data_IF_314915235326
#
_entry.id   IF_314915235326
#
_cell.length_a   1.000
_cell.length_b   1.000
_cell.length_c   1.000
_cell.angle_alpha   90.00
_cell.angle_beta   90.00
_cell.angle_gamma   90.00
#
_symmetry.space_group_name_H-M   'P 1'
#
loop_
_entity.id
_entity.type
_entity.pdbx_description
1 polymer ?
#
# COMPACT_ATOMS: atom_id res chain seq x y z
N UNK A 1 -10.17 -22.35 2.37
CA UNK A 1 -10.49 -21.30 3.41
C UNK A 1 -9.25 -20.23 3.19
N UNK A 2 -9.00 -18.93 3.01
CA UNK A 2 -8.12 -18.39 2.66
C UNK A 2 -7.59 -18.12 3.95
N UNK A 3 -5.97 -18.10 3.87
CA UNK A 3 -4.92 -18.05 4.75
C UNK A 3 -3.94 -16.64 3.93
N UNK A 4 -3.95 -16.43 4.74
CA UNK A 4 -2.80 -15.07 3.92
C UNK A 4 -1.63 -14.97 5.18
N UNK A 5 -0.36 -15.38 4.95
CA UNK A 5 0.84 -15.67 5.36
C UNK A 5 1.88 -14.34 5.47
N UNK A 6 2.35 -13.30 6.25
CA UNK A 6 3.23 -12.04 5.81
C UNK A 6 4.82 -13.05 6.04
N UNK A 7 5.07 -12.40 4.92
CA UNK A 7 6.73 -13.09 4.83
C UNK A 7 7.57 -11.88 5.62
N UNK A 8 7.04 -10.86 5.03
CA UNK A 8 7.95 -9.74 5.05
C UNK A 8 7.20 -8.36 5.16
N UNK A 9 7.97 -7.47 6.14
CA UNK A 9 7.55 -6.10 6.38
C UNK A 9 8.47 -5.02 6.10
N UNK A 10 8.45 -3.74 5.55
CA UNK A 10 9.29 -3.19 4.70
C UNK A 10 8.91 -1.55 4.63
N UNK A 11 9.04 -1.12 5.19
CA UNK A 11 9.40 0.38 5.25
C UNK A 11 10.26 1.66 4.39
N UNK A 12 9.21 0.99 3.20
CA UNK A 12 9.69 2.30 2.41
C UNK A 12 10.22 3.34 1.74
N UNK A 13 11.18 4.12 1.68
CA UNK A 13 11.04 5.63 2.22
C UNK A 13 11.54 6.05 0.86
N UNK A 14 10.91 7.50 0.72
CA UNK A 14 11.06 8.07 -1.01
C UNK A 14 12.82 8.26 -1.32
N UNK A 15 13.29 7.93 -2.98
CA UNK A 15 14.55 7.84 -3.13
C UNK A 15 15.54 8.76 -3.23
N UNK A 16 14.69 10.12 -2.78
CA UNK A 16 15.53 11.46 -2.82
C UNK A 16 14.47 12.51 -2.01
N UNK A 17 15.14 13.49 -2.05
CA UNK A 17 14.71 14.61 -1.26
C UNK A 17 13.73 14.93 -1.64
N UNK A 18 12.66 15.26 -0.27
CA UNK A 18 11.68 15.61 -0.31
C UNK A 18 10.95 17.08 0.80
N UNK A 19 9.96 17.96 0.85
CA UNK A 19 10.10 19.17 0.99
C UNK A 19 9.29 18.54 2.49
N UNK A 20 10.02 18.46 3.71
CA UNK A 20 9.82 18.34 5.06
C UNK A 20 8.90 19.36 5.71
N UNK A 21 7.52 19.78 5.29
CA UNK A 21 6.75 20.56 5.48
C UNK A 21 5.51 20.27 5.95
N UNK A 22 4.73 20.81 6.50
CA UNK A 22 3.10 20.27 6.94
C UNK A 22 2.27 20.89 5.96
N UNK A 23 1.32 19.70 5.99
CA UNK A 23 0.31 20.24 4.56
C UNK A 23 -0.99 20.42 4.92
N UNK A 24 -1.51 21.39 5.47
CA UNK A 24 -2.76 21.97 6.03
C UNK A 24 -4.24 21.19 5.10
N UNK A 25 -4.78 20.37 6.32
CA UNK A 25 -6.08 19.43 5.43
C UNK A 25 -7.14 20.73 5.08
N UNK A 26 -7.54 20.67 3.62
CA UNK A 26 -9.29 21.65 3.53
C UNK A 26 -10.31 21.16 4.86
N UNK A 27 -11.19 21.52 4.51
CA UNK A 27 -12.48 21.13 5.13
C UNK A 27 -13.22 19.91 4.90
N UNK A 28 -12.93 19.73 3.57
CA UNK A 28 -13.35 18.31 2.68
C UNK A 28 -12.61 17.13 3.11
N UNK A 29 -11.25 17.69 3.98
CA UNK A 29 -10.32 16.05 3.68
C UNK A 29 -10.52 16.00 5.21
N UNK A 30 -10.92 17.51 5.94
CA UNK A 30 -11.30 16.57 7.47
C UNK A 30 -12.63 15.93 7.53
N UNK A 31 -13.77 15.86 6.89
CA UNK A 31 -15.06 15.45 6.96
C UNK A 31 -14.40 13.74 6.37
N UNK A 32 -13.41 13.21 5.91
CA UNK A 32 -13.11 12.03 5.61
C UNK A 32 -12.75 10.92 6.62
N UNK A 33 -13.06 10.14 7.07
CA UNK A 33 -12.59 9.35 8.44
C UNK A 33 -11.41 8.74 8.46
N UNK A 34 -10.72 8.79 9.83
CA UNK A 34 -9.42 8.46 9.95
C UNK A 34 -9.13 6.89 9.91
N UNK A 35 -9.26 6.10 9.26
CA UNK A 35 -8.48 4.76 8.26
C UNK A 35 -8.23 4.82 7.37
N UNK A 36 -7.96 3.80 6.89
CA UNK A 36 -7.52 2.91 5.54
C UNK A 36 -8.62 2.99 4.39
N UNK A 37 -9.05 3.57 3.51
CA UNK A 37 -9.89 3.40 2.40
C UNK A 37 -8.93 1.98 1.39
N UNK A 38 -9.52 0.58 1.84
CA UNK A 38 -9.18 -0.71 1.77
C UNK A 38 -9.77 -1.30 0.04
N UNK A 39 -8.62 -1.17 -1.05
CA UNK A 39 -8.83 -1.70 -2.32
C UNK A 39 -8.14 -3.39 -2.38
N UNK A 40 -8.34 -3.59 -3.02
CA UNK A 40 -7.56 -5.18 -3.69
C UNK A 40 -7.71 -4.98 -5.57
N UNK A 41 -6.29 -5.00 -5.95
CA UNK A 41 -6.70 -5.59 -7.25
C UNK A 41 -5.38 -6.65 -7.81
N UNK A 42 -6.26 -7.59 -8.10
CA UNK A 42 -5.97 -8.71 -9.28
C UNK A 42 -5.45 -8.84 -10.20
N UNK A 43 -4.07 -9.52 -10.71
CA UNK A 43 -3.49 -9.37 -11.65
C UNK A 43 -3.11 -10.78 -11.96
N UNK A 44 -4.12 -11.00 -13.05
CA UNK A 44 -4.05 -13.10 -13.66
C UNK A 44 -2.73 -12.58 -14.73
N UNK A 45 -1.69 -13.70 -14.08
CA UNK A 45 -0.97 -14.10 -14.94
C UNK A 45 -1.25 -14.46 -16.33
N UNK A 46 -0.78 -14.27 -17.43
CA UNK A 46 -1.29 -14.26 -18.84
C UNK A 46 -1.24 -15.13 -19.41
N UNK A 47 -2.34 -16.47 -19.30
CA UNK A 47 -2.07 -18.19 -20.10
C UNK A 47 -1.62 -17.29 -21.18
N UNK A 48 -0.62 -18.15 -21.53
CA UNK A 48 -0.29 -18.38 -23.25
C UNK A 48 -0.50 -19.64 -23.84
N UNK A 49 -1.41 -19.72 -24.68
CA UNK A 49 -1.67 -20.74 -25.66
C UNK A 49 -0.50 -20.53 -27.02
N UNK A 50 0.50 -19.52 -26.73
CA UNK A 50 1.07 -19.40 -27.65
C UNK A 50 2.34 -19.05 -27.21
N UNK A 51 3.71 -19.35 -28.07
CA UNK A 51 4.82 -19.72 -28.13
C UNK A 51 6.11 -18.41 -28.01
N UNK A 52 5.57 -17.73 -26.70
CA UNK A 52 6.47 -16.76 -26.37
C UNK A 52 7.12 -16.71 -24.69
N UNK A 53 7.92 -17.81 -24.53
CA UNK A 53 8.55 -18.16 -22.75
C UNK A 53 9.41 -16.68 -22.50
N UNK A 54 9.36 -15.55 -23.32
CA UNK A 54 10.54 -14.03 -23.37
C UNK A 54 9.34 -13.39 -22.47
N UNK A 55 8.02 -12.93 -22.66
CA UNK A 55 7.26 -12.15 -22.29
C UNK A 55 6.66 -12.61 -21.24
N UNK A 56 6.64 -13.83 -20.76
CA UNK A 56 5.56 -14.06 -19.33
C UNK A 56 7.15 -14.08 -18.28
N UNK A 57 8.04 -13.90 -18.39
CA UNK A 57 9.21 -14.01 -17.63
C UNK A 57 9.29 -12.39 -17.27
N UNK A 58 8.84 -11.47 -18.35
CA UNK A 58 8.98 -9.80 -18.11
C UNK A 58 7.92 -9.55 -17.37
N UNK A 59 6.68 -10.28 -17.44
CA UNK A 59 5.42 -9.84 -16.70
C UNK A 59 5.60 -10.58 -15.54
N UNK A 60 6.16 -11.62 -14.82
CA UNK A 60 6.51 -11.64 -13.50
C UNK A 60 7.78 -11.09 -12.89
N UNK A 61 8.50 -10.76 -13.77
CA UNK A 61 9.79 -9.72 -12.86
C UNK A 61 8.45 -8.36 -12.42
N UNK A 62 7.47 -7.96 -13.40
CA UNK A 62 6.72 -6.47 -12.65
C UNK A 62 6.21 -6.64 -11.69
N UNK A 63 5.89 -8.09 -11.46
CA UNK A 63 4.91 -8.06 -9.98
C UNK A 63 6.07 -8.58 -8.56
N UNK A 64 7.77 -8.54 -9.05
CA UNK A 64 9.21 -8.63 -8.30
C UNK A 64 8.45 -7.73 -7.31
N UNK A 65 8.71 -8.33 -5.79
CA UNK A 65 8.75 -7.19 -4.37
C UNK A 65 9.48 -6.46 -4.94
N UNK A 66 11.10 -6.37 -5.40
CA UNK A 66 11.97 -5.39 -4.98
C UNK A 66 11.49 -4.57 -5.96
N UNK A 67 11.44 -4.84 -7.16
CA UNK A 67 11.15 -4.00 -8.54
C UNK A 67 9.49 -3.01 -8.11
N UNK A 68 9.08 -3.29 -7.34
CA UNK A 68 7.54 -2.33 -7.01
C UNK A 68 8.29 -1.70 -6.04
N UNK A 69 8.89 -1.94 -4.79
CA UNK A 69 9.36 -1.42 -3.65
C UNK A 69 10.51 0.21 -4.29
N UNK A 70 11.49 -0.42 -5.11
CA UNK A 70 11.91 0.98 -5.48
C UNK A 70 11.17 1.61 -6.74
N UNK A 71 10.28 0.98 -7.57
CA UNK A 71 9.24 2.02 -8.19
C UNK A 71 8.53 2.87 -7.08
N UNK A 72 8.16 1.94 -6.26
CA UNK A 72 7.66 3.59 -4.95
C UNK A 72 7.92 4.30 -4.46
N UNK A 73 9.66 3.84 -3.88
CA UNK A 73 10.35 5.06 -3.55
C UNK A 73 10.62 5.92 -4.38
N UNK A 74 10.90 5.67 -5.56
CA UNK A 74 10.56 6.51 -6.76
C UNK A 74 9.33 7.87 -6.52
N UNK A 75 8.26 6.82 -6.90
CA UNK A 75 7.01 7.60 -6.82
C UNK A 75 6.96 8.66 -5.87
N UNK A 76 7.45 8.08 -4.70
CA UNK A 76 7.02 9.08 -3.13
C UNK A 76 7.94 10.41 -3.10
N UNK A 77 9.03 10.58 -4.19
CA UNK A 77 9.44 11.92 -4.18
C UNK A 77 8.57 12.97 -5.52
N UNK A 78 7.67 12.75 -5.80
CA UNK A 78 6.58 13.54 -6.40
C UNK A 78 5.18 13.03 -5.48
N UNK A 79 5.05 12.31 -4.75
CA UNK A 79 3.94 11.64 -3.99
C UNK A 79 4.54 12.02 -2.47
N UNK A 80 5.27 13.11 -2.39
CA UNK A 80 5.55 12.74 -0.79
C UNK A 80 5.17 12.77 0.13
N UNK A 81 3.80 13.77 -0.05
CA UNK A 81 2.73 13.30 1.22
C UNK A 81 2.51 12.03 1.87
N UNK A 82 2.25 10.90 0.96
CA UNK A 82 2.42 9.46 1.11
C UNK A 82 3.24 8.60 1.65
N UNK A 83 4.41 9.41 1.97
CA UNK A 83 5.49 9.40 3.00
C UNK A 83 5.27 9.40 4.23
N UNK A 84 4.74 10.45 4.70
CA UNK A 84 4.21 11.41 5.72
C UNK A 84 2.91 10.65 7.18
N UNK A 85 2.96 11.51 7.62
CA UNK A 85 2.02 11.24 8.73
C UNK A 85 1.34 11.76 8.96
N UNK A 86 -0.01 11.57 9.89
CA UNK A 86 -1.08 12.69 10.48
C UNK A 86 -0.70 13.08 11.28
N UNK A 87 -0.77 14.16 11.87
CA UNK A 87 -0.61 15.13 12.62
C UNK A 87 -1.52 16.01 13.29
N UNK A 88 -1.31 16.19 14.67
CA UNK A 88 -2.18 17.96 14.73
C UNK A 88 -1.50 19.31 15.33
N UNK A 89 -2.18 20.13 14.63
CA UNK A 89 -1.44 21.60 14.55
C UNK A 89 -1.32 22.29 16.61
N UNK A 90 -1.01 23.18 16.76
CA UNK A 90 -1.48 23.88 17.83
C UNK A 90 -3.19 24.28 18.10
N UNK A 91 -3.40 24.44 17.68
CA UNK A 91 -5.49 24.67 17.11
C UNK A 91 -6.12 23.20 17.23
N UNK A 92 -5.18 21.65 17.30
CA UNK A 92 -5.60 20.31 17.18
C UNK A 92 -6.42 19.96 15.65
N UNK A 93 -5.92 21.23 14.70
CA UNK A 93 -6.88 20.47 13.48
C UNK A 93 -5.29 19.41 12.75
N UNK A 94 -6.09 18.59 12.27
CA UNK A 94 -5.33 17.48 11.59
C UNK A 94 -4.48 18.40 10.25
N UNK A 95 -3.27 17.76 10.25
CA UNK A 95 -2.58 17.89 8.67
C UNK A 95 -1.93 16.92 8.56
N UNK A 96 -0.99 16.98 7.61
CA UNK A 96 0.03 15.78 6.89
C UNK A 96 1.27 16.49 7.47
N UNK A 97 2.10 15.77 8.02
CA UNK A 97 3.36 15.81 8.62
C UNK A 97 4.26 15.23 7.20
N UNK A 98 4.70 15.65 6.38
CA UNK A 98 5.32 15.48 5.02
C UNK A 98 6.83 15.05 5.89
N UNK A 99 7.28 14.40 6.94
CA UNK A 99 8.11 13.51 7.31
C UNK A 99 9.32 12.44 6.60
N UNK A 100 8.93 12.13 5.40
CA UNK A 100 9.41 11.50 5.01
C UNK A 100 9.46 10.24 5.25
N UNK A 101 8.54 9.42 6.32
CA UNK A 101 8.71 8.42 7.65
C UNK A 101 8.59 7.36 6.08
N UNK A 102 8.11 6.72 5.03
CA UNK A 102 7.74 5.81 4.53
C UNK A 102 6.70 5.20 4.60
N UNK A 103 6.23 4.25 3.16
CA UNK A 103 5.26 3.56 3.16
C UNK A 103 5.18 2.32 3.98
N UNK A 104 4.04 1.33 4.53
CA UNK A 104 4.42 0.11 4.98
C UNK A 104 3.88 -0.23 4.18
N UNK A 105 4.84 -1.38 3.63
CA UNK A 105 4.81 -2.30 2.39
C UNK A 105 5.04 -3.55 2.66
N UNK A 106 3.74 -4.59 2.67
CA UNK A 106 4.04 -5.95 2.98
C UNK A 106 3.90 -7.04 2.14
N UNK A 107 4.86 -7.82 1.78
CA UNK A 107 5.09 -9.10 1.37
C UNK A 107 4.02 -10.50 2.07
N UNK A 108 2.96 -11.00 1.44
CA UNK A 108 2.43 -11.97 1.93
C UNK A 108 2.31 -13.20 0.66
N UNK A 109 2.05 -14.34 1.10
CA UNK A 109 1.64 -15.25 0.71
C UNK A 109 0.16 -15.94 1.02
N UNK A 110 -0.38 -16.62 -0.15
CA UNK A 110 -1.21 -17.90 0.32
C UNK A 110 -1.33 -18.76 -0.50
N UNK A 111 -1.73 -20.12 -0.23
CA UNK A 111 -1.68 -21.72 -0.90
C UNK A 111 -3.12 -21.22 -1.83
N UNK A 112 -3.92 -20.80 -1.70
CA UNK A 112 -5.23 -20.32 -2.74
C UNK A 112 -4.68 -19.55 -4.23
N UNK A 113 -5.59 -20.27 -5.28
CA UNK A 113 -5.14 -19.41 -6.85
C UNK A 113 -6.34 -18.30 -7.15
N UNK A 114 -5.53 -17.85 -7.93
CA UNK A 114 -6.78 -16.86 -7.97
C UNK A 114 -8.39 -16.78 -8.27
N UNK A 115 -8.59 -18.34 -9.10
CA UNK A 115 -9.72 -19.35 -9.52
C UNK A 115 -10.74 -19.32 -8.08
N UNK A 116 -10.03 -19.59 -6.99
CA UNK A 116 -10.21 -19.63 -5.45
C UNK A 116 -11.42 -18.29 -4.96
N UNK A 117 -10.98 -17.21 -5.61
CA UNK A 117 -11.20 -16.01 -4.97
C UNK A 117 -12.81 -15.57 -5.64
N UNK A 118 -13.29 -16.47 -6.33
CA UNK A 118 -14.68 -15.71 -6.61
C UNK A 118 -15.01 -15.00 -8.01
N UNK A 119 -15.62 -14.15 -7.55
CA UNK A 119 -15.98 -13.01 -8.61
C UNK A 119 -15.70 -11.44 -7.90
N UNK A 120 -14.63 -11.84 -7.18
CA UNK A 120 -13.68 -10.89 -6.85
C UNK A 120 -14.92 -9.10 -5.98
N UNK A 121 -16.03 -9.90 -5.42
CA UNK A 121 -17.23 -9.14 -4.95
C UNK A 121 -16.61 -9.47 -2.98
N UNK A 122 -16.39 -7.88 -2.68
CA UNK A 122 -16.04 -7.74 -1.11
C UNK A 122 -16.72 -8.65 -0.05
N UNK A 123 -16.20 -10.15 0.28
CA UNK A 123 -16.33 -10.41 1.44
C UNK A 123 -15.29 -10.36 2.28
N UNK A 124 -15.84 -11.02 3.66
CA UNK A 124 -15.17 -11.23 4.69
C UNK A 124 -13.82 -11.81 4.97
N UNK A 125 -13.71 -12.96 3.31
CA UNK A 125 -12.84 -13.76 3.22
C UNK A 125 -11.95 -12.79 2.75
N UNK A 126 -11.70 -12.57 1.55
CA UNK A 126 -11.10 -11.58 0.88
C UNK A 126 -10.67 -10.12 1.45
N UNK A 127 -11.04 -9.55 2.88
CA UNK A 127 -10.60 -9.04 3.74
C UNK A 127 -9.22 -9.43 4.18
N UNK A 128 -9.11 -10.72 4.44
CA UNK A 128 -7.94 -10.99 5.08
C UNK A 128 -6.54 -10.63 3.98
N UNK A 129 -6.63 -10.07 2.51
CA UNK A 129 -5.58 -10.21 1.73
C UNK A 129 -5.31 -8.20 1.81
N UNK A 130 -6.02 -7.60 2.95
CA UNK A 130 -5.37 -6.17 3.29
C UNK A 130 -4.65 -6.49 4.62
N UNK A 131 -3.86 -5.84 4.52
CA UNK A 131 -3.07 -6.12 5.94
C UNK A 131 -3.80 -4.85 7.03
N UNK A 132 -3.45 -5.74 8.31
CA UNK A 132 -4.54 -5.10 9.30
C UNK A 132 -3.21 -3.60 10.17
N UNK A 133 -4.24 -2.61 10.24
CA UNK A 133 -3.16 -1.36 10.68
C UNK A 133 -4.10 -1.19 12.13
N UNK A 134 -3.17 -1.55 13.72
CA UNK A 134 -4.01 -0.46 14.81
C UNK A 134 -3.63 1.05 14.77
N UNK A 135 -5.11 1.11 14.57
CA UNK A 135 -5.53 2.83 14.91
C UNK A 135 -5.48 3.12 16.25
N UNK A 136 -5.33 1.91 17.41
CA UNK A 136 -5.47 2.55 18.67
C UNK A 136 -4.40 3.11 19.18
N UNK A 137 -3.11 3.39 18.57
CA UNK A 137 -1.69 4.03 18.81
C UNK A 137 -1.84 5.43 18.74
N UNK A 138 -2.91 6.02 17.79
CA UNK A 138 -2.63 7.39 17.20
C UNK A 138 -2.41 7.47 16.01
N UNK A 139 -2.85 8.82 15.38
CA UNK A 139 -3.36 9.28 14.09
C UNK A 139 -1.45 9.13 13.46
N UNK A 140 -0.65 9.64 14.32
CA UNK A 140 1.34 9.64 14.18
C UNK A 140 1.52 8.03 13.99
N UNK A 141 0.88 7.63 14.40
CA UNK A 141 2.01 6.24 13.90
C UNK A 141 1.16 4.92 12.96
N UNK A 142 0.41 5.74 12.74
CA UNK A 142 0.73 4.42 10.80
C UNK A 142 0.63 5.38 10.01
N UNK A 143 1.69 4.58 9.26
CA UNK A 143 1.06 5.31 7.40
C UNK A 143 0.49 6.03 7.00
N UNK A 144 0.49 6.81 5.91
CA UNK A 144 -0.94 7.35 5.07
C UNK A 144 -1.32 6.19 3.98
N UNK A 145 -0.17 5.42 3.84
CA UNK A 145 -0.43 4.45 2.77
C UNK A 145 0.34 3.04 3.06
N UNK A 146 -0.66 1.83 2.85
CA UNK A 146 -0.15 0.98 3.15
C UNK A 146 -0.30 0.15 2.06
N UNK A 147 0.53 -0.93 1.68
CA UNK A 147 0.76 -2.14 0.49
C UNK A 147 0.72 -3.03 1.11
N UNK A 148 0.12 -4.28 0.41
CA UNK A 148 0.60 -5.52 0.54
C UNK A 148 0.30 -6.30 -0.82
N UNK A 149 1.23 -7.06 -1.13
CA UNK A 149 2.00 -7.80 -2.20
C UNK A 149 1.51 -9.35 -2.26
#
# INVERSE_FOLDING_TARGET
MLVVEVKESTMVRPAGETPVVSLWNSNVDLVVPRFHTHSVYFYRPSSCDDDDNKKEKEKLKLLDSQVLKEALSKALVLFYPMAGRLKRDEDGRIEIDCNGQGVLFVEAHTNSVIDDLGDFSPTLELRQLIPSIDYSKGIETYPLLVLQL
#
